data_IF_977046126220
#
_entry.id   IF_977046126220
#
_cell.length_a   1.000
_cell.length_b   1.000
_cell.length_c   1.000
_cell.angle_alpha   90.00
_cell.angle_beta   90.00
_cell.angle_gamma   90.00
#
_symmetry.space_group_name_H-M   'P 1'
#
loop_
_entity.id
_entity.type
_entity.pdbx_description
1 polymer ?
#
# COMPACT_ATOMS: atom_id res chain seq x y z
N UNK A 1 6.96 11.13 10.50
CA UNK A 1 7.06 11.40 9.23
C UNK A 1 5.78 10.54 8.93
N UNK A 2 5.32 9.15 8.97
CA UNK A 2 4.16 8.48 8.83
C UNK A 2 2.85 9.08 9.53
N UNK A 3 2.90 9.37 10.81
CA UNK A 3 2.11 9.69 11.77
C UNK A 3 1.42 11.27 11.23
N UNK A 4 2.37 11.98 10.32
CA UNK A 4 2.03 13.71 10.40
C UNK A 4 1.64 13.38 8.76
N UNK A 5 1.97 12.56 7.74
CA UNK A 5 2.13 12.69 6.65
C UNK A 5 0.62 11.34 5.85
N UNK A 6 0.21 10.24 6.59
CA UNK A 6 -0.43 9.17 6.17
C UNK A 6 -2.05 9.81 6.63
N UNK A 7 -2.88 9.91 5.50
CA UNK A 7 -3.54 11.07 5.15
C UNK A 7 -5.00 9.90 4.86
N UNK A 8 -6.74 10.14 5.45
CA UNK A 8 -7.74 9.70 4.24
C UNK A 8 -7.29 9.09 2.62
N UNK A 9 -6.99 10.12 2.36
CA UNK A 9 -6.61 9.77 0.90
C UNK A 9 -5.36 9.80 0.45
N UNK A 10 -4.18 9.66 0.81
CA UNK A 10 -3.15 9.56 1.12
C UNK A 10 -2.40 8.21 1.90
N UNK A 11 -2.74 7.14 2.27
CA UNK A 11 -2.49 6.61 3.34
C UNK A 11 -1.04 5.82 3.41
N UNK A 12 -0.62 5.86 3.63
CA UNK A 12 1.18 5.29 3.92
C UNK A 12 0.27 3.50 4.42
N UNK A 13 1.41 2.54 3.62
CA UNK A 13 1.45 1.14 3.24
C UNK A 13 2.53 0.61 4.02
N UNK A 14 2.18 -0.39 5.14
CA UNK A 14 3.92 -0.36 5.99
C UNK A 14 3.66 -1.88 5.27
N UNK A 15 5.33 -2.20 4.91
CA UNK A 15 5.25 -3.51 4.32
C UNK A 15 6.68 -4.32 4.93
N UNK A 16 5.69 -5.58 5.86
CA UNK A 16 6.97 -6.40 6.72
C UNK A 16 8.21 -7.02 5.54
N UNK A 17 9.24 -6.49 5.38
CA UNK A 17 10.58 -6.82 4.37
C UNK A 17 11.16 -7.48 4.97
N UNK A 18 10.84 -8.40 5.95
CA UNK A 18 12.03 -9.24 6.40
C UNK A 18 11.98 -10.63 5.26
N UNK A 19 10.87 -11.07 5.21
CA UNK A 19 11.24 -12.04 3.73
C UNK A 19 10.59 -10.95 2.35
N UNK A 20 11.97 -11.08 1.74
CA UNK A 20 11.81 -10.25 0.21
C UNK A 20 10.71 -10.75 -0.69
N UNK A 21 10.43 -11.99 -0.81
CA UNK A 21 9.40 -12.33 -1.81
C UNK A 21 8.12 -11.72 -1.54
N UNK A 22 7.70 -12.42 -0.04
CA UNK A 22 6.06 -11.52 0.43
C UNK A 22 6.20 -10.06 0.65
N UNK A 23 7.59 -9.20 0.69
CA UNK A 23 7.44 -8.36 0.55
C UNK A 23 6.88 -7.53 -0.72
N UNK A 24 7.62 -8.03 -1.87
CA UNK A 24 7.24 -7.62 -3.10
C UNK A 24 5.81 -8.03 -3.74
N UNK A 25 5.30 -9.25 -3.26
CA UNK A 25 3.91 -9.53 -3.54
C UNK A 25 3.07 -8.54 -2.69
N UNK A 26 3.20 -8.21 -1.50
CA UNK A 26 2.06 -7.25 -1.02
C UNK A 26 2.35 -6.00 -1.17
N UNK A 27 3.33 -5.26 -1.57
CA UNK A 27 3.66 -4.26 -2.38
C UNK A 27 2.59 -4.29 -3.83
N UNK A 28 3.04 -4.71 -4.69
CA UNK A 28 2.27 -5.03 -5.82
C UNK A 28 0.61 -5.24 -5.18
N UNK A 29 0.23 -5.80 -4.84
CA UNK A 29 -0.85 -6.04 -4.53
C UNK A 29 -1.96 -4.95 -3.93
N UNK A 30 -1.29 -4.21 -2.84
CA UNK A 30 -1.43 -3.08 -2.40
C UNK A 30 -1.97 -1.78 -3.60
N UNK A 31 -0.74 -1.74 -4.82
CA UNK A 31 -0.66 -1.03 -5.99
C UNK A 31 -2.27 -0.97 -6.36
N UNK A 32 -1.87 -2.45 -7.11
CA UNK A 32 -3.46 -2.68 -7.76
C UNK A 32 -5.30 -2.62 -6.75
N UNK A 33 -4.59 -3.17 -5.89
CA UNK A 33 -5.85 -2.99 -5.13
C UNK A 33 -6.42 -1.65 -4.95
N UNK A 34 -5.40 -0.48 -4.75
CA UNK A 34 -5.99 1.10 -4.79
C UNK A 34 -6.15 1.38 -6.58
N UNK A 35 -5.53 1.21 -7.50
CA UNK A 35 -6.09 1.28 -8.83
C UNK A 35 -7.54 0.64 -9.13
N UNK A 36 -7.89 -0.69 -8.96
CA UNK A 36 -8.78 -1.33 -9.24
C UNK A 36 -10.41 -0.63 -8.08
N UNK A 37 -10.21 0.06 -6.78
CA UNK A 37 -10.91 0.70 -6.12
C UNK A 37 -11.52 1.81 -6.85
N UNK A 38 -10.26 2.65 -7.41
CA UNK A 38 -10.60 4.00 -7.86
C UNK A 38 -11.15 3.97 -9.21
N UNK A 39 -10.88 2.63 -10.11
CA UNK A 39 -11.66 2.23 -11.04
C UNK A 39 -13.37 1.90 -10.78
N UNK A 40 -13.50 1.48 -9.71
CA UNK A 40 -14.93 1.14 -9.57
C UNK A 40 -15.86 1.74 -8.92
N UNK A 41 -15.24 2.90 -8.94
CA UNK A 41 -16.18 4.70 -8.49
C UNK A 41 -16.00 5.42 -10.10
#
# INVERSE_FOLDING_TARGET
MLEKTSTTYAPWTIVEANDKKYARIKALKTVTEAIEEKLKS
#
